data_IF_652126673665
#
_entry.id   IF_652126673665
#
_cell.length_a   1.000
_cell.length_b   1.000
_cell.length_c   1.000
_cell.angle_alpha   90.00
_cell.angle_beta   90.00
_cell.angle_gamma   90.00
#
_symmetry.space_group_name_H-M   'P 1'
#
loop_
_entity.id
_entity.type
_entity.pdbx_description
1 polymer ?
#
# COMPACT_ATOMS: atom_id res chain seq x y z
N UNK A 1 -18.85 2.50 -39.87
CA UNK A 1 -19.75 1.60 -38.83
C UNK A 1 -18.80 0.88 -37.98
N UNK A 2 -18.64 1.60 -36.29
CA UNK A 2 -18.02 0.84 -35.52
C UNK A 2 -18.02 -0.18 -35.09
N UNK A 3 -17.33 -1.69 -35.67
CA UNK A 3 -17.69 -2.77 -35.26
C UNK A 3 -17.50 -2.94 -33.43
N UNK A 4 -18.58 -3.37 -33.09
CA UNK A 4 -18.66 -3.71 -31.59
C UNK A 4 -17.84 -4.68 -31.52
N UNK A 5 -16.84 -4.20 -30.88
CA UNK A 5 -15.01 -4.50 -29.88
C UNK A 5 -16.21 -5.46 -28.69
N UNK A 6 -16.42 -6.54 -28.81
CA UNK A 6 -16.88 -7.31 -27.52
C UNK A 6 -16.11 -7.01 -26.42
N UNK A 7 -15.76 -6.36 -25.11
CA UNK A 7 -15.12 -6.38 -24.08
C UNK A 7 -15.04 -8.22 -24.17
N UNK A 8 -13.77 -8.10 -23.02
CA UNK A 8 -13.16 -9.64 -23.36
C UNK A 8 -13.94 -9.70 -21.85
N UNK A 9 -13.61 -11.25 -20.78
CA UNK A 9 -14.34 -11.08 -19.94
C UNK A 9 -13.70 -10.16 -18.89
N UNK A 10 -14.62 -10.01 -17.71
CA UNK A 10 -14.19 -9.03 -17.05
C UNK A 10 -12.56 -9.22 -16.11
N UNK A 11 -11.98 -8.36 -15.59
CA UNK A 11 -10.57 -8.64 -14.68
C UNK A 11 -11.16 -9.48 -13.54
N UNK A 12 -10.88 -11.30 -13.79
CA UNK A 12 -10.78 -11.89 -12.76
C UNK A 12 -10.17 -11.75 -11.22
N UNK A 13 -10.75 -11.35 -10.31
CA UNK A 13 -9.89 -11.09 -9.10
C UNK A 13 -9.90 -12.33 -8.66
N UNK A 14 -8.38 -12.93 -9.49
CA UNK A 14 -8.39 -13.87 -8.52
C UNK A 14 -7.13 -13.34 -6.76
N UNK A 15 -8.19 -13.40 -5.97
CA UNK A 15 -7.66 -13.04 -4.86
C UNK A 15 -6.77 -14.70 -4.06
N UNK A 16 -5.51 -14.45 -4.41
CA UNK A 16 -4.39 -15.55 -3.95
C UNK A 16 -4.38 -15.50 -1.88
N UNK A 17 -5.02 -15.94 -1.77
CA UNK A 17 -5.26 -16.52 -0.40
C UNK A 17 -3.70 -17.03 0.45
N UNK A 18 -3.39 -17.08 1.47
CA UNK A 18 -2.35 -17.36 2.30
C UNK A 18 -2.24 -18.99 1.95
N UNK A 19 -3.87 -19.64 1.77
CA UNK A 19 -3.94 -20.76 1.68
C UNK A 19 -3.22 -21.72 0.33
N UNK A 20 -4.08 -20.84 -1.09
CA UNK A 20 -3.25 -21.03 -2.42
C UNK A 20 -1.46 -20.78 -2.46
N UNK A 21 -1.28 -19.89 -1.59
CA UNK A 21 0.20 -19.86 -1.20
C UNK A 21 0.74 -20.67 -0.45
N UNK A 22 0.04 -21.39 0.49
CA UNK A 22 0.76 -22.52 0.73
C UNK A 22 0.75 -24.05 0.24
N UNK A 23 -0.45 -23.69 -0.79
CA UNK A 23 -0.41 -24.93 -1.68
C UNK A 23 0.18 -24.82 -2.66
N UNK A 24 0.95 -23.24 -3.39
CA UNK A 24 1.59 -23.62 -4.48
C UNK A 24 2.99 -24.13 -3.40
N UNK A 25 3.71 -23.45 -2.61
CA UNK A 25 4.41 -23.83 -2.00
C UNK A 25 4.68 -25.33 -1.90
N UNK A 26 4.15 -25.68 -1.07
CA UNK A 26 4.25 -27.70 -1.33
C UNK A 26 4.32 -27.98 -2.39
N UNK A 27 3.61 -27.49 -3.61
CA UNK A 27 3.76 -28.28 -4.77
C UNK A 27 5.19 -28.26 -5.88
N UNK A 28 5.96 -27.26 -4.78
CA UNK A 28 6.99 -26.18 -5.65
C UNK A 28 8.67 -26.55 -5.09
N UNK A 29 8.38 -27.14 -3.74
CA UNK A 29 9.33 -27.34 -2.69
C UNK A 29 9.51 -28.75 -1.92
N UNK A 30 11.00 -29.09 -2.41
CA UNK A 30 10.97 -30.63 -2.24
C UNK A 30 10.91 -30.90 -0.46
N UNK A 31 10.85 -31.93 -0.19
CA UNK A 31 9.90 -32.25 0.36
C UNK A 31 10.33 -32.48 2.40
N UNK A 32 11.59 -32.83 2.11
CA UNK A 32 12.64 -32.38 3.43
C UNK A 32 12.48 -31.30 3.81
N UNK A 33 12.17 -30.29 2.87
CA UNK A 33 12.28 -28.58 3.18
C UNK A 33 11.18 -28.09 3.28
N UNK A 34 9.94 -29.01 3.03
CA UNK A 34 8.55 -28.76 3.52
C UNK A 34 8.35 -28.18 5.37
N UNK A 35 8.07 -26.94 5.53
CA UNK A 35 6.97 -26.71 6.75
C UNK A 35 5.76 -26.92 7.11
N UNK A 36 5.02 -27.51 7.92
CA UNK A 36 3.77 -27.15 8.07
C UNK A 36 3.08 -26.19 7.92
N UNK A 37 1.50 -25.90 7.79
CA UNK A 37 0.86 -24.68 7.17
C UNK A 37 0.93 -23.55 8.42
N UNK A 38 1.45 -24.13 9.75
CA UNK A 38 1.40 -22.86 10.51
C UNK A 38 2.30 -22.49 10.83
N UNK A 39 3.51 -22.64 10.58
CA UNK A 39 5.11 -22.40 10.40
C UNK A 39 5.23 -21.72 9.44
N UNK A 40 4.90 -22.14 8.22
CA UNK A 40 4.80 -21.33 6.90
C UNK A 40 3.93 -19.89 6.97
N UNK A 41 3.13 -19.85 7.39
CA UNK A 41 2.04 -18.86 8.33
C UNK A 41 2.97 -17.53 8.74
N UNK A 42 3.85 -18.21 10.22
CA UNK A 42 4.34 -17.55 10.79
C UNK A 42 5.93 -16.75 9.73
N UNK A 43 6.23 -17.72 9.62
CA UNK A 43 7.59 -17.01 8.40
C UNK A 43 7.37 -16.51 7.58
N UNK A 44 6.06 -16.10 7.02
CA UNK A 44 5.17 -14.79 6.20
C UNK A 44 4.72 -13.85 6.81
N UNK A 45 3.64 -13.97 7.92
CA UNK A 45 3.83 -13.07 8.60
C UNK A 45 4.97 -12.03 9.40
N UNK A 46 6.24 -13.10 9.59
CA UNK A 46 7.55 -12.26 10.14
C UNK A 46 7.88 -11.43 9.01
N UNK A 47 8.19 -12.29 8.14
CA UNK A 47 8.84 -11.16 6.58
C UNK A 47 8.01 -10.17 6.22
N UNK A 48 6.53 -10.41 6.22
CA UNK A 48 5.97 -9.17 6.33
C UNK A 48 6.31 -7.72 6.86
N UNK A 49 6.02 -8.44 8.58
CA UNK A 49 6.29 -7.46 9.53
C UNK A 49 8.06 -6.94 9.40
N UNK A 50 8.99 -7.11 8.73
CA UNK A 50 10.02 -7.14 8.68
C UNK A 50 10.34 -6.08 7.25
N UNK A 51 9.45 -6.59 6.56
CA UNK A 51 9.25 -5.56 5.11
C UNK A 51 8.69 -4.45 4.94
N UNK A 52 7.62 -4.43 5.98
CA UNK A 52 7.11 -3.15 6.53
C UNK A 52 7.60 -2.44 7.14
N UNK A 53 8.10 -3.10 8.08
CA UNK A 53 8.67 -2.00 9.37
C UNK A 53 10.11 -1.52 8.59
N UNK A 54 11.00 -1.83 7.73
CA UNK A 54 12.03 -1.53 6.71
C UNK A 54 11.34 -0.08 6.02
N UNK A 55 10.40 0.17 5.45
CA UNK A 55 9.84 0.78 4.34
C UNK A 55 9.10 2.39 5.73
N UNK A 56 9.07 2.01 6.64
CA UNK A 56 7.86 2.35 7.35
C UNK A 56 9.09 3.48 8.39
N UNK A 57 10.02 2.70 8.48
CA UNK A 57 11.42 3.21 9.81
C UNK A 57 12.58 3.52 9.42
N UNK A 58 12.85 2.83 7.85
CA UNK A 58 14.12 3.43 7.43
C UNK A 58 13.89 4.38 6.14
N UNK A 59 12.89 4.18 5.87
CA UNK A 59 12.37 5.41 4.72
C UNK A 59 12.44 4.86 3.21
N UNK A 60 13.38 4.31 3.45
CA UNK A 60 13.54 2.89 2.41
C UNK A 60 13.00 2.61 0.50
N UNK A 61 13.10 2.78 -0.37
CA UNK A 61 12.47 2.08 -1.23
C UNK A 61 12.69 0.45 -1.61
N UNK A 62 11.63 0.02 -1.38
CA UNK A 62 11.90 -1.87 -1.79
C UNK A 62 11.72 -2.33 -2.95
N UNK A 63 12.68 -2.81 -3.67
CA UNK A 63 12.12 -3.88 -4.55
C UNK A 63 11.62 -4.99 -4.28
N UNK A 64 10.35 -5.24 -5.27
CA UNK A 64 9.98 -6.08 -5.38
C UNK A 64 10.77 -7.20 -6.45
N UNK A 65 10.95 -8.77 -5.85
CA UNK A 65 11.33 -9.66 -7.12
C UNK A 65 10.60 -9.48 -8.62
N UNK A 66 10.89 -10.47 -9.50
CA UNK A 66 10.44 -10.60 -10.47
C UNK A 66 9.72 -9.43 -10.81
N UNK A 67 10.90 -8.07 -11.22
CA UNK A 67 10.20 -7.14 -11.61
C UNK A 67 8.85 -6.18 -11.39
N UNK A 68 8.63 -6.96 -10.21
CA UNK A 68 7.10 -6.69 -9.58
C UNK A 68 7.05 -4.76 -9.29
N UNK A 69 8.23 -4.38 -9.79
CA UNK A 69 8.60 -2.87 -9.11
C UNK A 69 8.92 -2.55 -7.81
N UNK A 70 8.99 -1.35 -7.10
CA UNK A 70 9.60 -0.94 -6.20
C UNK A 70 8.04 -0.26 -5.00
N UNK A 71 8.21 -0.72 -4.05
CA UNK A 71 7.12 -0.18 -2.82
C UNK A 71 7.76 0.72 -2.01
N UNK A 72 7.13 2.07 -1.68
CA UNK A 72 7.96 2.97 -0.92
C UNK A 72 6.51 4.11 -0.02
N UNK A 73 6.87 4.91 0.49
CA UNK A 73 6.12 6.40 0.84
C UNK A 73 6.30 6.90 -0.10
N UNK A 74 5.51 7.32 -0.64
CA UNK A 74 5.39 8.64 -1.38
C UNK A 74 4.77 9.76 -0.56
N UNK A 75 5.51 10.97 -0.68
CA UNK A 75 5.55 12.18 0.23
C UNK A 75 4.89 13.19 -1.33
N UNK A 76 3.82 13.44 -0.89
CA UNK A 76 3.43 14.47 -1.82
C UNK A 76 3.16 15.55 -1.66
N UNK A 77 2.95 17.14 -2.03
CA UNK A 77 2.02 18.32 -1.24
C UNK A 77 1.04 18.53 -1.81
N UNK A 78 0.25 18.48 -1.04
CA UNK A 78 -1.45 18.83 -1.31
C UNK A 78 -1.53 20.33 -1.90
N UNK A 79 -2.85 20.25 -2.83
CA UNK A 79 -3.13 21.25 -3.38
C UNK A 79 -4.67 21.62 -2.46
N UNK A 80 -4.13 22.75 -1.97
CA UNK A 80 -5.01 23.30 -1.62
C UNK A 80 -6.11 24.18 -2.56
N UNK A 81 -5.53 24.31 -3.51
CA UNK A 81 -6.71 25.35 -4.31
C UNK A 81 -8.23 24.79 -4.94
N UNK A 82 -7.86 23.20 -5.19
CA UNK A 82 -8.84 22.76 -5.37
C UNK A 82 -9.53 22.13 -3.73
N UNK A 83 -10.69 22.93 -3.38
CA UNK A 83 -11.55 22.37 -2.39
C UNK A 83 -12.63 20.94 -2.67
N UNK A 84 -12.29 20.06 -3.99
CA UNK A 84 -13.09 19.46 -4.29
C UNK A 84 -12.43 17.97 -3.98
N UNK A 85 -10.79 18.24 -3.63
CA UNK A 85 -9.72 17.53 -3.26
C UNK A 85 -9.17 17.26 -1.60
N UNK A 86 -10.00 18.16 -1.16
CA UNK A 86 -9.66 18.52 0.10
C UNK A 86 -10.99 17.27 0.85
N UNK A 87 -10.50 16.67 2.21
CA UNK A 87 -11.46 15.96 3.04
C UNK A 87 -12.23 16.79 3.56
N UNK A 88 -13.55 16.48 3.85
CA UNK A 88 -14.14 17.32 5.15
C UNK A 88 -13.81 16.41 6.42
N UNK A 89 -13.73 17.57 7.35
CA UNK A 89 -14.02 17.34 8.58
C UNK A 89 -14.84 17.11 9.09
N UNK A 90 -15.92 15.94 9.70
CA UNK A 90 -17.41 15.98 9.55
C UNK A 90 -17.47 15.96 10.96
N UNK A 91 -16.71 15.78 11.75
CA UNK A 91 -16.26 16.30 13.07
C UNK A 91 -16.52 17.78 13.53
N UNK A 92 -15.55 18.32 12.89
CA UNK A 92 -15.88 20.00 13.06
C UNK A 92 -16.27 20.35 12.43
N UNK A 93 -17.08 19.80 11.33
CA UNK A 93 -17.74 20.89 10.76
C UNK A 93 -19.38 20.43 11.04
N UNK A 94 -19.88 19.52 11.44
CA UNK A 94 -20.39 19.48 13.02
C UNK A 94 -20.72 20.79 13.86
N UNK A 95 -19.83 20.56 14.50
CA UNK A 95 -19.36 21.24 15.80
C UNK A 95 -19.64 22.61 15.59
N UNK A 96 -18.62 23.52 14.33
CA UNK A 96 -18.69 24.91 13.94
C UNK A 96 -19.77 25.00 13.24
N UNK A 97 -20.70 24.55 12.62
CA UNK A 97 -21.94 24.40 11.51
C UNK A 97 -21.41 25.17 9.96
N UNK A 98 -20.08 24.96 9.68
CA UNK A 98 -19.45 25.08 8.67
C UNK A 98 -18.42 23.92 8.23
N UNK A 99 -18.63 24.46 6.96
CA UNK A 99 -17.47 23.40 6.27
C UNK A 99 -16.45 23.57 6.72
N UNK A 100 -15.72 22.26 7.50
CA UNK A 100 -14.14 22.53 7.49
C UNK A 100 -13.51 21.31 7.12
N UNK A 101 -12.27 21.37 5.96
CA UNK A 101 -11.14 20.72 5.89
C UNK A 101 -9.88 20.23 6.32
N UNK A 102 -9.46 18.85 6.24
CA UNK A 102 -8.19 18.48 7.19
C UNK A 102 -7.27 19.21 6.09
N UNK A 103 -6.12 19.68 6.69
CA UNK A 103 -5.26 20.37 6.20
C UNK A 103 -4.13 19.94 6.15
N UNK A 104 -3.88 18.36 6.91
CA UNK A 104 -2.43 18.00 7.36
C UNK A 104 -1.42 18.82 8.12
N UNK A 105 -2.04 19.98 8.69
CA UNK A 105 -0.94 20.93 9.31
C UNK A 105 0.20 20.26 10.17
N UNK A 106 0.14 18.99 10.72
CA UNK A 106 1.20 18.13 11.52
C UNK A 106 2.37 17.22 10.36
N UNK A 107 1.99 17.80 9.20
CA UNK A 107 2.93 17.04 8.57
C UNK A 107 3.34 18.30 7.01
N UNK A 108 3.52 19.51 7.97
CA UNK A 108 3.99 20.65 6.46
C UNK A 108 2.87 20.85 5.83
N UNK A 109 1.72 20.18 5.76
CA UNK A 109 0.57 20.31 3.93
C UNK A 109 1.42 18.82 3.27
N UNK A 110 1.61 18.24 3.61
CA UNK A 110 2.40 16.83 2.48
C UNK A 110 1.55 15.81 3.06
N UNK A 111 1.36 14.74 2.37
CA UNK A 111 0.30 13.66 2.49
C UNK A 111 1.14 12.64 1.97
N UNK A 112 0.86 11.44 2.90
CA UNK A 112 1.85 10.38 2.80
C UNK A 112 1.26 8.92 2.85
N UNK A 113 1.52 8.34 1.49
CA UNK A 113 0.87 7.18 0.99
C UNK A 113 2.02 5.60 0.45
N UNK A 114 1.55 4.83 0.74
CA UNK A 114 2.10 3.08 0.41
C UNK A 114 1.89 3.50 -1.30
N UNK A 115 2.91 3.82 -1.83
CA UNK A 115 3.43 3.98 -3.80
C UNK A 115 3.94 2.54 -3.67
N UNK A 116 3.04 1.94 -4.81
CA UNK A 116 3.83 0.72 -5.54
C UNK A 116 4.30 1.25 -7.15
N UNK A 117 5.74 1.35 -7.52
CA UNK A 117 6.26 1.41 -8.99
C UNK A 117 6.39 0.22 -9.30
N UNK A 118 5.04 0.00 -10.57
CA UNK A 118 5.20 -0.75 -10.94
C UNK A 118 6.25 -0.95 -12.43
N UNK A 119 7.51 -1.85 -12.23
CA UNK A 119 8.06 -1.98 -13.46
C UNK A 119 7.60 -1.72 -14.76
N UNK A 120 8.25 -1.64 -15.64
CA UNK A 120 8.13 -1.65 -16.92
C UNK A 120 7.77 -2.86 -17.82
N UNK A 121 6.16 -3.61 -17.16
CA UNK A 121 5.44 -4.54 -17.29
C UNK A 121 4.54 -4.53 -18.59
N UNK A 122 4.93 -4.34 -19.61
CA UNK A 122 3.94 -3.62 -20.77
C UNK A 122 2.89 -5.07 -20.52
N UNK A 123 1.73 -4.21 -20.52
CA UNK A 123 0.54 -4.89 -20.44
C UNK A 123 -0.08 -5.48 -19.30
N UNK A 124 0.02 -5.70 -18.17
CA UNK A 124 -0.52 -5.82 -17.20
C UNK A 124 -0.57 -4.88 -15.89
N UNK A 125 -1.84 -4.65 -16.27
CA UNK A 125 -2.54 -3.51 -15.27
C UNK A 125 -3.51 -4.33 -13.96
N UNK A 126 -3.11 -6.04 -13.87
CA UNK A 126 -4.13 -6.29 -13.07
C UNK A 126 -3.99 -6.06 -11.47
N UNK A 127 -2.72 -5.70 -11.18
CA UNK A 127 -2.47 -5.87 -9.80
C UNK A 127 -2.94 -4.51 -9.42
N UNK A 128 -3.34 -4.13 -7.82
CA UNK A 128 -3.12 -3.22 -7.46
C UNK A 128 -2.34 -3.30 -5.55
N UNK A 129 -1.91 -2.20 -4.98
CA UNK A 129 -1.24 -2.74 -3.83
C UNK A 129 -2.69 -1.91 -2.95
N UNK A 130 -2.89 -2.24 -1.68
CA UNK A 130 -3.25 -1.83 -0.85
C UNK A 130 -3.38 -1.93 0.29
N UNK A 131 -2.25 -1.07 1.06
CA UNK A 131 -1.71 -1.40 2.61
C UNK A 131 -2.81 -1.59 3.46
N UNK A 132 -3.00 -2.55 4.64
CA UNK A 132 -3.68 -3.10 5.49
C UNK A 132 -3.98 -1.70 6.49
N UNK A 133 -5.25 -1.67 7.22
CA UNK A 133 -5.52 -0.76 8.09
C UNK A 133 -4.75 -0.73 8.82
N UNK A 134 -4.09 -1.60 9.76
CA UNK A 134 -3.06 -1.57 10.53
C UNK A 134 -1.46 -0.72 10.01
N UNK A 135 -1.25 -0.96 8.65
CA UNK A 135 -0.37 -0.64 8.11
C UNK A 135 -0.05 1.17 8.15
N UNK A 136 -1.14 1.47 7.45
CA UNK A 136 -1.70 2.87 7.14
C UNK A 136 -1.90 3.55 8.52
N UNK A 137 -2.58 2.66 10.03
CA UNK A 137 -2.43 3.16 11.19
C UNK A 137 -1.08 3.26 11.59
N UNK A 138 -0.06 2.96 11.27
CA UNK A 138 1.43 3.16 11.56
C UNK A 138 1.95 4.40 11.05
N UNK A 139 1.77 4.20 10.20
CA UNK A 139 2.28 5.25 8.94
C UNK A 139 1.58 6.70 9.73
N UNK A 140 0.84 7.05 10.22
CA UNK A 140 -0.07 7.98 10.36
C UNK A 140 0.41 8.14 12.22
N UNK A 141 1.00 6.97 12.68
CA UNK A 141 1.54 7.56 14.15
C UNK A 141 3.34 7.67 13.81
N UNK A 142 3.66 7.24 13.34
CA UNK A 142 5.15 7.71 13.21
C UNK A 142 4.94 9.40 12.40
N UNK A 143 4.47 9.38 11.56
CA UNK A 143 4.14 10.95 11.16
C UNK A 143 3.68 12.09 12.19
N UNK A 144 3.17 11.81 13.36
CA UNK A 144 2.63 12.64 14.26
C UNK A 144 3.37 12.77 14.78
N UNK A 145 4.72 11.54 15.39
CA UNK A 145 5.85 11.57 15.79
C UNK A 145 7.11 12.31 15.66
N UNK A 146 7.16 13.67 16.47
CA UNK A 146 8.03 14.96 15.65
C UNK A 146 9.72 14.74 15.84
N UNK A 147 10.10 13.99 16.97
CA UNK A 147 11.59 13.47 17.41
C UNK A 147 12.10 12.54 16.20
N UNK A 148 11.17 12.08 14.88
CA UNK A 148 11.55 11.81 13.88
C UNK A 148 11.57 12.13 12.47
N UNK A 149 12.89 12.45 12.45
CA UNK A 149 13.19 13.59 11.11
C UNK A 149 13.00 12.07 9.69
N UNK A 150 12.21 11.50 9.29
CA UNK A 150 11.88 11.03 8.60
C UNK A 150 11.72 11.41 7.21
N UNK A 151 12.82 11.18 6.19
CA UNK A 151 12.33 12.06 4.84
C UNK A 151 11.96 10.74 4.11
N UNK A 152 11.11 10.54 3.74
CA UNK A 152 9.94 9.93 2.86
C UNK A 152 10.14 10.40 1.44
N UNK A 153 10.07 9.77 0.11
CA UNK A 153 10.37 10.31 -1.10
C UNK A 153 9.41 11.02 -1.82
N UNK A 154 9.62 11.88 -2.80
CA UNK A 154 9.11 13.03 -3.17
C UNK A 154 8.42 12.32 -4.55
#
# INVERSE_FOLDING_TARGET
>A
MFENVKRGEGVYKKDHGSDQAYTYYRKNTIEELQVDKKTYRKICDEFNKLFIDEILISSEEMKLPYRLGTLRIKKSKMKYDDKNKLKIDWAASKKLKKRIYHLNDHTGGYKYRFYWSKGIVKNITAYSFIPTRTNTRRLASILKDKERELDYFM
#
